data_IF_734486190326
#
_entry.id   IF_734486190326
#
_cell.length_a   1.000
_cell.length_b   1.000
_cell.length_c   1.000
_cell.angle_alpha   90.00
_cell.angle_beta   90.00
_cell.angle_gamma   90.00
#
_symmetry.space_group_name_H-M   'P 1'
#
loop_
_entity.id
_entity.type
_entity.pdbx_description
1 polymer ?
#
# COMPACT_ATOMS: atom_id res chain seq x y z
N UNK A 1 6.18 14.10 -1.14
CA UNK A 1 7.04 13.50 -0.62
C UNK A 1 7.89 12.17 -1.39
N UNK A 2 8.61 12.64 -2.44
CA UNK A 2 9.13 11.28 -3.43
C UNK A 2 10.16 10.46 -2.45
N UNK A 3 9.93 9.86 -1.61
CA UNK A 3 10.77 8.89 -0.82
C UNK A 3 10.61 6.96 -1.38
N UNK A 4 11.23 6.76 -1.13
CA UNK A 4 11.09 4.77 -1.46
C UNK A 4 9.84 4.41 -0.09
N UNK A 5 9.34 5.03 1.11
CA UNK A 5 8.93 4.69 2.21
C UNK A 5 7.61 5.39 1.75
N UNK A 6 7.29 6.39 0.85
CA UNK A 6 5.91 6.61 0.73
C UNK A 6 5.47 6.16 -0.71
N UNK A 7 6.09 4.47 -1.35
CA UNK A 7 5.54 4.42 -2.21
C UNK A 7 4.11 3.75 -2.30
N UNK A 8 3.32 3.70 -1.57
CA UNK A 8 2.02 3.32 -1.41
C UNK A 8 1.44 4.45 -1.33
N UNK A 9 1.65 5.67 -0.84
CA UNK A 9 0.81 7.08 -1.28
C UNK A 9 1.10 7.35 -2.93
N UNK A 10 2.03 7.05 -3.58
CA UNK A 10 2.42 7.20 -4.86
C UNK A 10 1.35 6.70 -5.78
N UNK A 11 1.64 5.62 -4.91
CA UNK A 11 0.46 4.37 -5.95
C UNK A 11 -0.97 4.78 -6.16
N UNK A 12 -1.29 5.06 -4.44
CA UNK A 12 -2.82 6.53 -4.55
C UNK A 12 -2.90 7.71 -5.47
N UNK A 13 -1.73 7.99 -5.11
CA UNK A 13 -1.92 9.34 -6.13
C UNK A 13 -1.84 9.42 -7.58
N UNK A 14 -1.29 7.97 -8.19
CA UNK A 14 -1.34 7.72 -9.43
C UNK A 14 -2.80 7.08 -9.69
N UNK A 15 -3.34 6.82 -9.15
CA UNK A 15 -4.97 6.15 -9.33
C UNK A 15 -5.90 7.22 -9.04
N UNK A 16 -5.55 8.18 -8.25
CA UNK A 16 -6.44 9.37 -8.51
C UNK A 16 -6.16 10.25 -9.67
N UNK A 17 -5.04 10.39 -9.74
CA UNK A 17 -4.76 11.22 -10.80
C UNK A 17 -5.28 10.40 -12.75
N UNK A 18 -5.67 9.30 -12.63
CA UNK A 18 -5.57 8.43 -13.54
C UNK A 18 -7.35 8.48 -13.94
N UNK A 19 -8.29 8.16 -12.38
CA UNK A 19 -8.85 8.25 -12.42
C UNK A 19 -9.94 9.43 -12.60
N UNK A 20 -9.43 10.93 -12.31
CA UNK A 20 -9.65 12.02 -12.29
C UNK A 20 -10.60 12.45 -10.76
N UNK A 21 -9.57 12.10 -9.85
CA UNK A 21 -10.50 11.85 -8.45
C UNK A 21 -9.34 12.49 -7.41
N UNK A 22 -10.14 13.29 -6.53
CA UNK A 22 -8.97 14.05 -5.10
C UNK A 22 -9.24 13.48 -4.00
N UNK A 23 -8.18 13.44 -3.33
CA UNK A 23 -8.10 13.16 -1.82
C UNK A 23 -8.96 14.49 -0.91
N UNK A 24 -9.36 13.75 0.03
CA UNK A 24 -10.08 15.05 0.96
C UNK A 24 -9.53 14.88 2.38
N UNK A 25 -9.43 16.21 3.09
CA UNK A 25 -8.48 15.70 3.87
C UNK A 25 -9.61 15.47 4.88
N UNK A 26 -9.55 14.66 5.95
CA UNK A 26 -10.55 13.75 7.09
C UNK A 26 -9.73 13.06 8.17
N UNK A 27 -10.42 12.70 8.95
CA UNK A 27 -9.92 12.45 10.14
C UNK A 27 -8.50 11.25 10.50
N UNK A 28 -7.44 11.52 10.64
CA UNK A 28 -6.84 10.97 10.67
C UNK A 28 -5.82 10.73 9.36
N UNK A 29 -6.30 11.24 8.23
CA UNK A 29 -6.02 11.07 6.70
C UNK A 29 -6.73 11.80 5.89
N UNK A 30 -6.30 11.39 5.03
CA UNK A 30 -6.97 12.28 3.19
C UNK A 30 -7.65 10.61 2.51
N UNK A 31 -8.70 10.92 2.30
CA UNK A 31 -9.30 9.83 1.75
C UNK A 31 -10.13 10.54 0.16
N UNK A 32 -10.21 9.47 -0.96
CA UNK A 32 -10.66 9.59 -1.99
C UNK A 32 -11.27 8.46 -2.45
N UNK A 33 -12.48 8.84 -2.73
CA UNK A 33 -13.28 7.28 -3.76
C UNK A 33 -13.21 6.90 -4.66
N UNK A 34 -12.92 6.12 -5.23
CA UNK A 34 -13.35 5.75 -6.67
C UNK A 34 -14.70 4.83 -7.04
N UNK A 35 -15.11 5.17 -7.79
CA UNK A 35 -16.34 4.28 -7.84
C UNK A 35 -16.48 3.20 -9.87
N UNK A 36 -16.36 1.85 -9.13
CA UNK A 36 -15.95 1.17 -10.57
C UNK A 36 -16.77 0.11 -10.13
N UNK A 37 -17.73 0.03 -11.46
CA UNK A 37 -18.37 -1.07 -12.27
C UNK A 37 -19.52 -1.40 -10.62
N UNK A 38 -19.73 -0.12 -10.08
CA UNK A 38 -21.18 -0.45 -9.55
C UNK A 38 -20.16 -0.56 -7.99
N UNK A 39 -19.14 -0.75 -7.94
CA UNK A 39 -18.07 -0.90 -6.49
C UNK A 39 -17.71 0.50 -6.17
N UNK A 40 -17.76 0.66 -4.53
CA UNK A 40 -16.36 1.23 -4.13
C UNK A 40 -15.19 1.54 -3.75
N UNK A 41 -14.11 1.81 -3.36
CA UNK A 41 -13.11 1.83 -3.20
C UNK A 41 -12.54 2.96 -2.64
N UNK A 42 -12.23 2.64 -1.49
CA UNK A 42 -11.75 4.11 -0.70
C UNK A 42 -10.38 3.94 -0.24
N UNK A 43 -9.75 4.98 -0.56
CA UNK A 43 -8.22 5.16 -0.87
C UNK A 43 -8.08 5.79 0.35
N UNK A 44 -7.14 5.62 1.60
CA UNK A 44 -6.96 5.63 2.48
C UNK A 44 -5.27 6.26 2.68
N UNK A 45 -4.75 7.22 2.80
CA UNK A 45 -3.25 7.94 3.12
C UNK A 45 -3.92 8.37 4.53
N UNK A 46 -3.16 7.23 5.49
CA UNK A 46 -2.76 7.93 6.70
C UNK A 46 -2.24 8.85 7.23
N UNK A 47 -2.36 10.24 7.70
CA UNK A 47 -1.51 11.41 8.21
C UNK A 47 -0.99 11.21 9.32
N UNK A 48 -1.19 9.70 10.12
CA UNK A 48 -0.39 9.27 11.54
C UNK A 48 0.80 9.17 10.81
N UNK A 49 1.87 8.96 11.77
CA UNK A 49 3.43 8.62 11.62
C UNK A 49 2.87 7.04 11.89
N UNK A 50 4.52 6.39 10.60
CA UNK A 50 4.36 5.15 10.27
C UNK A 50 4.04 4.29 11.64
N UNK A 51 4.45 4.54 12.44
CA UNK A 51 3.99 3.33 13.85
C UNK A 51 3.17 3.60 14.45
N UNK A 52 2.23 4.37 13.64
CA UNK A 52 0.61 4.82 14.56
C UNK A 52 -0.45 4.63 13.35
N UNK A 53 0.04 3.85 12.02
CA UNK A 53 -1.04 3.86 10.96
C UNK A 53 -1.94 3.08 11.77
N UNK A 54 -1.98 1.96 12.06
CA UNK A 54 -3.12 1.16 12.78
C UNK A 54 -4.20 2.00 13.68
N UNK A 55 -3.93 3.11 13.84
CA UNK A 55 -4.99 3.65 14.22
C UNK A 55 -5.89 4.13 13.11
N UNK A 56 -5.55 4.85 11.96
CA UNK A 56 -6.50 5.22 11.02
C UNK A 56 -7.09 3.97 10.25
N UNK A 57 -6.59 3.01 9.97
CA UNK A 57 -6.95 1.84 9.59
C UNK A 57 -7.98 1.28 10.56
N UNK A 58 -7.48 1.08 11.74
CA UNK A 58 -9.00 0.49 12.49
C UNK A 58 -9.85 1.77 12.17
N UNK A 59 -10.17 3.36 12.69
CA UNK A 59 -11.02 4.41 12.55
C UNK A 59 -11.99 4.11 11.47
N UNK A 60 -11.26 3.86 9.95
CA UNK A 60 -12.05 3.50 8.67
C UNK A 60 -12.38 2.66 8.51
N UNK A 61 -12.22 1.67 9.00
CA UNK A 61 -12.86 -0.07 8.91
C UNK A 61 -14.19 0.28 9.38
N UNK A 62 -13.92 0.51 10.98
CA UNK A 62 -15.16 0.40 11.46
C UNK A 62 -16.03 1.47 11.54
N UNK A 63 -15.72 2.81 10.65
CA UNK A 63 -16.63 4.48 10.07
C UNK A 63 -17.38 3.55 8.95
N UNK A 64 -16.42 2.64 7.91
CA UNK A 64 -17.55 2.59 7.05
C UNK A 64 -17.85 1.29 7.23
N UNK A 65 -17.69 0.52 7.94
CA UNK A 65 -17.96 -1.26 8.41
C UNK A 65 -17.34 -2.18 7.39
N UNK A 66 -16.65 -1.98 7.64
CA UNK A 66 -15.63 -2.51 6.25
C UNK A 66 -14.70 -4.28 6.93
N UNK A 67 -14.83 -4.80 6.35
CA UNK A 67 -14.13 -6.23 6.98
C UNK A 67 -12.71 -6.32 7.03
N UNK A 68 -11.86 -6.61 7.30
CA UNK A 68 -10.63 -6.60 7.29
C UNK A 68 -9.97 -7.58 6.07
N UNK A 69 -11.25 -8.29 5.91
CA UNK A 69 -10.67 -8.86 4.23
C UNK A 69 -11.00 -8.72 2.95
N UNK A 70 -11.73 -7.44 3.04
CA UNK A 70 -12.15 -6.24 2.03
C UNK A 70 -11.12 -5.04 1.88
N UNK A 71 -9.78 -5.28 3.00
CA UNK A 71 -8.65 -4.46 3.02
C UNK A 71 -7.50 -4.44 2.43
N UNK A 72 -6.88 -3.99 1.77
CA UNK A 72 -5.64 -3.96 0.63
C UNK A 72 -4.85 -2.81 1.45
N UNK A 73 -3.97 -3.33 2.49
CA UNK A 73 -2.78 -2.77 2.58
C UNK A 73 -1.58 -2.50 1.88
N UNK A 74 -0.59 -1.67 1.25
CA UNK A 74 0.01 -1.25 0.57
C UNK A 74 1.11 -0.76 1.26
N UNK A 75 2.30 -1.96 1.11
CA UNK A 75 3.62 -0.94 1.98
C UNK A 75 4.80 -1.53 1.11
N UNK A 76 5.81 -0.82 1.54
CA UNK A 76 7.44 -1.03 1.23
C UNK A 76 7.76 -1.84 1.89
N UNK A 77 9.09 -2.81 0.40
CA UNK A 77 9.24 -4.36 1.28
C UNK A 77 10.96 -4.38 1.05
N UNK A 78 11.61 -4.41 1.97
CA UNK A 78 12.98 -4.09 1.48
C UNK A 78 13.90 -5.45 1.37
N UNK A 79 12.57 -6.36 1.62
CA UNK A 79 13.30 -8.07 1.01
C UNK A 79 13.39 -8.34 -0.57
N UNK A 80 12.41 -7.87 -0.97
CA UNK A 80 11.73 -7.80 -2.60
C UNK A 80 12.78 -6.81 -3.24
N UNK A 81 13.27 -7.15 -4.67
CA UNK A 81 13.82 -6.23 -5.03
C UNK A 81 13.13 -5.32 -5.98
N UNK A 82 13.83 -4.32 -6.29
CA UNK A 82 12.76 -2.89 -6.52
C UNK A 82 11.64 -3.22 -8.30
N UNK A 83 10.45 -2.94 -7.25
CA UNK A 83 8.92 -3.04 -8.45
C UNK A 83 8.79 -4.53 -8.16
N UNK A 84 9.49 -5.15 -7.60
CA UNK A 84 8.58 -6.84 -7.75
C UNK A 84 7.52 -6.18 -6.48
N UNK A 85 6.50 -7.15 -6.75
CA UNK A 85 4.87 -7.00 -6.63
C UNK A 85 4.64 -8.35 -5.79
N UNK A 86 4.39 -8.13 -4.21
CA UNK A 86 3.59 -9.66 -3.70
C UNK A 86 2.74 -9.37 -2.66
N UNK A 87 1.65 -10.15 -3.22
CA UNK A 87 0.33 -10.20 -2.47
C UNK A 87 0.19 -11.38 -1.60
N UNK A 88 -0.44 -10.82 -0.40
CA UNK A 88 -0.55 -12.38 0.41
C UNK A 88 -1.86 -11.84 1.29
N UNK A 89 -2.20 -13.14 1.55
CA UNK A 89 -3.48 -12.89 2.44
C UNK A 89 -3.34 -12.93 4.05
N UNK A 90 -2.14 -13.51 4.17
CA UNK A 90 -1.55 -13.09 5.73
C UNK A 90 -0.08 -12.66 5.85
N UNK A 91 0.31 -12.98 7.00
CA UNK A 91 1.62 -12.93 6.99
C UNK A 91 2.50 -11.88 8.27
N UNK A 92 3.70 -11.61 8.71
CA UNK A 92 4.66 -11.15 9.91
C UNK A 92 4.43 -9.34 9.25
N UNK A 93 4.86 -9.05 9.84
CA UNK A 93 5.39 -7.32 9.68
C UNK A 93 6.72 -6.99 8.91
N UNK A 94 7.55 -7.90 8.79
CA UNK A 94 8.76 -7.80 8.12
C UNK A 94 9.77 -7.14 8.73
N UNK A 95 9.24 -6.47 9.74
CA UNK A 95 9.93 -5.38 10.30
C UNK A 95 9.35 -4.05 10.19
N UNK A 96 8.49 -3.84 9.34
CA UNK A 96 7.48 -2.60 8.89
C UNK A 96 7.02 -1.99 10.07
N UNK A 97 6.99 -0.97 10.82
CA UNK A 97 6.53 -0.44 12.22
C UNK A 97 5.08 0.21 11.67
N UNK A 98 4.53 0.51 10.54
CA UNK A 98 3.24 0.53 10.20
C UNK A 98 2.40 -0.52 10.32
N UNK A 99 3.25 -1.91 9.51
CA UNK A 99 2.38 -2.91 9.82
C UNK A 99 2.33 -3.74 11.22
N UNK A 100 3.13 -3.32 11.78
CA UNK A 100 3.12 -3.73 13.32
C UNK A 100 1.98 -3.38 13.88
N UNK A 101 1.91 -1.61 13.64
CA UNK A 101 0.87 -1.58 14.35
C UNK A 101 -0.22 -1.54 13.78
N UNK A 102 -0.56 -1.84 13.02
CA UNK A 102 -1.52 -2.22 11.83
C UNK A 102 -2.50 -3.58 12.91
N UNK A 103 -1.42 -4.39 12.83
CA UNK A 103 -1.84 -6.04 13.58
C UNK A 103 -2.08 -5.61 15.35
N UNK A 104 -1.38 -5.32 16.03
CA UNK A 104 -1.45 -4.51 17.02
C UNK A 104 -3.00 -4.10 17.28
N UNK A 105 -3.54 -3.44 16.68
CA UNK A 105 -4.77 -2.69 16.80
C UNK A 105 -5.56 -3.02 16.52
N UNK A 106 -5.61 -4.36 14.92
CA UNK A 106 -6.95 -5.19 14.98
C UNK A 106 -6.21 -6.29 15.31
N UNK A 107 -5.61 -6.59 16.58
CA UNK A 107 -4.98 -7.93 16.69
C UNK A 107 -5.16 -9.11 15.94
N UNK A 108 -4.48 -8.71 15.02
CA UNK A 108 -4.57 -9.54 13.84
C UNK A 108 -3.74 -9.43 12.97
N UNK A 109 -2.88 -10.89 12.41
CA UNK A 109 -2.15 -10.47 10.76
C UNK A 109 -2.73 -11.31 9.49
N UNK A 110 -3.87 -11.58 9.50
CA UNK A 110 -4.69 -11.87 8.35
C UNK A 110 -5.52 -11.04 8.03
N UNK A 111 -4.92 -10.37 6.77
CA UNK A 111 -5.15 -9.34 6.60
C UNK A 111 -4.79 -9.22 5.16
N UNK A 112 -4.81 -8.99 3.90
CA UNK A 112 -4.57 -8.68 2.54
C UNK A 112 -3.39 -7.78 2.36
N UNK A 113 -2.27 -8.04 2.03
CA UNK A 113 -1.39 -6.89 2.15
C UNK A 113 -0.55 -6.97 0.35
N UNK A 114 -0.19 -5.88 -0.22
CA UNK A 114 0.04 -5.21 -1.07
C UNK A 114 1.87 -5.21 -0.90
N UNK A 115 2.61 -5.87 -1.16
CA UNK A 115 4.26 -5.63 -0.87
C UNK A 115 4.57 -5.16 -1.67
N UNK A 116 5.10 -3.77 -2.08
CA UNK A 116 6.20 -3.55 -3.16
C UNK A 116 7.88 -3.05 -2.76
N UNK A 117 8.61 -4.41 -3.52
CA UNK A 117 10.09 -4.37 -3.54
C UNK A 117 10.38 -3.16 -3.42
N UNK A 118 11.59 -2.12 -2.71
CA UNK A 118 12.22 -1.60 -2.56
C UNK A 118 13.88 -2.10 -2.87
N UNK A 119 14.02 -3.18 -2.50
CA UNK A 119 15.38 -3.05 -2.48
C UNK A 119 16.20 -3.23 -0.87
N UNK A 120 17.35 -3.93 -0.69
CA UNK A 120 17.74 -4.19 0.57
C UNK A 120 19.52 -3.38 0.04
N UNK A 121 19.69 -2.64 -0.54
CA UNK A 121 20.72 -2.44 -1.16
C UNK A 121 21.01 -1.23 -0.55
N UNK A 122 21.74 -1.61 0.88
CA UNK A 122 21.89 -0.71 1.84
C UNK A 122 23.18 -1.25 2.94
N UNK A 123 23.98 -0.10 3.14
CA UNK A 123 24.80 -0.71 4.05
C UNK A 123 24.22 -0.82 5.69
N UNK A 124 25.01 -1.80 5.88
CA UNK A 124 24.28 -2.27 7.99
C UNK A 124 24.09 -1.18 8.27
N UNK A 125 22.58 -0.57 9.16
CA UNK A 125 22.70 0.75 9.63
C UNK A 125 22.35 1.93 9.21
N UNK A 126 22.08 1.71 7.78
CA UNK A 126 22.00 3.10 7.06
C UNK A 126 20.10 2.56 6.18
N UNK A 127 19.51 1.50 7.02
CA UNK A 127 18.33 1.06 6.51
C UNK A 127 17.08 2.82 6.95
N UNK A 128 17.77 3.42 7.47
CA UNK A 128 16.53 4.12 7.87
C UNK A 128 16.57 5.36 6.50
N UNK A 129 17.86 6.10 6.25
CA UNK A 129 18.53 6.58 5.27
C UNK A 129 18.00 6.02 3.58
N UNK A 130 18.06 4.57 3.77
CA UNK A 130 17.67 4.42 2.11
C UNK A 130 15.84 4.36 2.39
N UNK A 131 15.49 3.89 3.26
CA UNK A 131 13.55 3.93 3.14
C UNK A 131 13.47 5.54 2.92
N UNK A 132 14.11 6.33 3.44
CA UNK A 132 13.57 7.61 3.49
C UNK A 132 14.57 8.61 2.09
N UNK A 133 15.27 7.69 1.54
CA UNK A 133 16.16 8.65 0.70
C UNK A 133 15.27 8.55 -0.93
N UNK A 134 15.27 9.15 -1.57
CA UNK A 134 14.52 9.79 -3.26
C UNK A 134 14.78 8.89 -3.81
N UNK A 135 13.99 8.25 -4.91
CA UNK A 135 13.82 7.65 -6.01
C UNK A 135 15.47 7.48 -6.74
N UNK A 136 15.96 6.84 -7.52
CA UNK A 136 17.25 7.32 -8.37
C UNK A 136 16.87 7.13 -9.44
N UNK A 137 17.74 7.42 -10.51
CA UNK A 137 17.30 7.53 -12.08
C UNK A 137 16.91 6.37 -12.52
N UNK A 138 17.57 5.27 -12.50
CA UNK A 138 16.72 3.99 -13.00
C UNK A 138 15.53 3.44 -12.27
N UNK A 139 15.39 4.04 -10.61
CA UNK A 139 13.98 3.19 -9.92
C UNK A 139 12.78 4.27 -10.69
N UNK A 140 13.12 5.31 -11.01
CA UNK A 140 12.38 6.37 -11.74
C UNK A 140 11.62 5.57 -13.08
N UNK A 141 12.72 5.78 -13.55
CA UNK A 141 12.67 5.02 -15.10
C UNK A 141 11.72 3.87 -15.48
N UNK A 142 11.80 2.99 -14.27
CA UNK A 142 11.06 1.90 -13.92
C UNK A 142 9.44 2.27 -13.36
N UNK A 143 9.42 3.04 -12.70
CA UNK A 143 8.63 3.14 -11.62
C UNK A 143 7.12 3.37 -12.62
N UNK A 144 7.06 4.00 -13.37
CA UNK A 144 5.75 4.08 -14.24
C UNK A 144 5.17 3.25 -14.92
N UNK A 145 5.62 2.05 -15.27
CA UNK A 145 5.36 0.60 -15.20
C UNK A 145 4.69 0.04 -14.04
N UNK A 146 5.51 -0.29 -13.09
CA UNK A 146 5.17 -0.48 -11.52
C UNK A 146 3.75 -0.05 -11.31
N UNK A 147 3.50 1.06 -11.26
CA UNK A 147 2.05 2.14 -10.53
C UNK A 147 1.58 2.08 -12.10
N UNK A 148 1.35 1.52 -13.17
CA UNK A 148 0.08 1.08 -14.19
C UNK A 148 -0.33 -0.14 -13.69
N UNK A 149 0.66 -1.58 -13.03
CA UNK A 149 0.57 -2.90 -12.56
C UNK A 149 -0.01 -3.03 -11.38
N UNK A 150 -0.07 -1.51 -10.41
CA UNK A 150 -0.18 -1.90 -8.89
C UNK A 150 -1.36 -0.93 -9.37
N UNK A 151 -2.12 -0.24 -10.00
CA UNK A 151 -3.22 0.31 -10.13
C UNK A 151 -4.06 -0.73 -11.19
N UNK A 152 -4.11 -1.63 -11.17
CA UNK A 152 -4.69 -2.88 -12.06
C UNK A 152 -4.99 -4.22 -10.81
N UNK A 153 -3.85 -4.07 -10.58
CA UNK A 153 -4.01 -4.98 -9.02
C UNK A 153 -5.03 -4.60 -8.06
N UNK A 154 -4.98 -3.04 -7.29
CA UNK A 154 -5.99 -2.48 -6.80
C UNK A 154 -7.72 -3.08 -7.21
N UNK A 155 -7.64 -2.50 -8.98
CA UNK A 155 -9.12 -2.93 -9.53
C UNK A 155 -9.20 -4.03 -9.54
N UNK A 156 -8.59 -4.71 -9.56
CA UNK A 156 -8.43 -6.24 -9.66
C UNK A 156 -9.32 -7.03 -8.25
N UNK A 157 -8.05 -6.79 -7.31
CA UNK A 157 -8.68 -7.00 -5.86
C UNK A 157 -10.34 -6.47 -5.45
N UNK A 158 -10.51 -4.90 -5.15
CA UNK A 158 -12.07 -4.96 -5.55
C UNK A 158 -12.89 -5.55 -6.39
N UNK A 159 -12.72 -5.80 -7.55
CA UNK A 159 -13.85 -6.69 -8.67
C UNK A 159 -13.83 -8.00 -8.80
N UNK A 160 -12.71 -8.58 -8.81
CA UNK A 160 -12.40 -9.92 -8.62
C UNK A 160 -11.79 -10.80 -7.49
N UNK A 161 -11.65 -9.89 -6.58
CA UNK A 161 -11.08 -10.53 -5.17
C UNK A 161 -9.43 -11.44 -4.85
N UNK A 162 -9.22 -11.19 -4.29
CA UNK A 162 -7.66 -11.68 -3.24
C UNK A 162 -6.91 -12.85 -4.19
N UNK A 163 -7.96 -13.93 -4.24
CA UNK A 163 -7.22 -14.98 -5.06
C UNK A 163 -6.98 -15.03 -6.42
N UNK A 164 -8.08 -14.15 -7.04
CA UNK A 164 -8.12 -14.45 -8.77
C UNK A 164 -6.85 -13.24 -8.78
N UNK A 165 -6.61 -11.95 -7.89
CA UNK A 165 -5.59 -10.80 -8.51
C UNK A 165 -4.38 -11.36 -7.94
N UNK A 166 -4.37 -12.49 -7.31
CA UNK A 166 -2.92 -13.32 -6.42
C UNK A 166 -2.67 -14.06 -7.58
N UNK A 167 -3.39 -14.72 -8.27
CA UNK A 167 -3.15 -15.55 -9.27
C UNK A 167 -2.80 -14.84 -10.73
N UNK A 168 -3.27 -13.87 -10.83
CA UNK A 168 -2.94 -13.38 -11.98
C UNK A 168 -1.72 -12.62 -11.75
N UNK A 169 -1.17 -11.59 -10.77
CA UNK A 169 -0.35 -11.04 -10.70
C UNK A 169 1.03 -11.32 -10.09
N UNK A 170 1.25 -12.16 -9.15
CA UNK A 170 2.26 -12.92 -8.50
C UNK A 170 2.76 -13.19 -9.25
N UNK A 171 4.38 -12.80 -9.11
CA UNK A 171 5.50 -13.22 -10.20
C UNK A 171 5.31 -12.80 -11.03
N UNK A 172 4.76 -11.73 -11.36
CA UNK A 172 4.69 -10.52 -12.33
C UNK A 172 5.58 -9.25 -12.49
#
# INVERSE_FOLDING_TARGET
VNTRHNIGFKILDYIANQEGISFQTVKLGEVAELKIKGRTILLLKPNTYMNLSGKAVKYWLEKENIEKENMLVITDDLNLSFGTIRIKTKGSDGGHNGLKNIQLLLNSTEYPRFRFGISDAFKKGQQVNYVLGEWDTEEKEKLKERLEISSKIIKSFALAGLNNTMNEFNGK
#
